data_IF_713091682488
#
_entry.id   IF_713091682488
#
_cell.length_a   1.000
_cell.length_b   1.000
_cell.length_c   1.000
_cell.angle_alpha   90.00
_cell.angle_beta   90.00
_cell.angle_gamma   90.00
#
_symmetry.space_group_name_H-M   'P 1'
#
loop_
_entity.id
_entity.type
_entity.pdbx_description
1 polymer ?
#
# COMPACT_ATOMS: atom_id res chain seq x y z
N UNK A 1 -21.08 10.53 -6.13
CA UNK A 1 -20.27 9.40 -6.38
C UNK A 1 -19.20 9.16 -5.49
N UNK A 2 -19.32 7.76 -5.14
CA UNK A 2 -18.10 7.27 -4.31
C UNK A 2 -17.11 6.58 -5.50
N UNK A 3 -15.71 7.30 -4.63
CA UNK A 3 -14.57 6.71 -5.65
C UNK A 3 -14.28 5.38 -5.76
N UNK A 4 -14.02 5.00 -6.72
CA UNK A 4 -13.34 3.44 -6.74
C UNK A 4 -12.44 3.51 -6.41
N UNK A 5 -12.46 2.40 -5.09
CA UNK A 5 -11.27 1.91 -4.32
C UNK A 5 -11.26 0.49 -4.65
N UNK A 6 -11.13 0.15 -6.02
CA UNK A 6 -10.56 -1.44 -6.16
C UNK A 6 -9.26 -1.16 -7.00
N UNK A 7 -8.16 -2.01 -6.80
CA UNK A 7 -6.65 -2.30 -7.47
C UNK A 7 -7.20 -2.59 -8.79
N UNK A 8 -6.40 -1.97 -9.66
CA UNK A 8 -6.79 -2.51 -11.10
C UNK A 8 -5.70 -3.40 -11.88
N UNK A 9 -4.11 -2.25 -11.49
CA UNK A 9 -2.79 -2.51 -12.08
C UNK A 9 -1.91 -2.43 -10.59
N UNK A 10 -1.20 -3.61 -9.86
CA UNK A 10 -0.14 -3.56 -9.30
C UNK A 10 1.13 -4.02 -8.73
N UNK A 11 1.76 -3.99 -8.67
CA UNK A 11 3.25 -5.09 -9.05
C UNK A 11 4.21 -4.21 -7.96
N UNK A 12 4.42 -5.37 -6.85
CA UNK A 12 5.54 -4.86 -6.10
C UNK A 12 5.42 -6.38 -4.72
N UNK A 13 6.59 -5.83 -4.03
CA UNK A 13 6.52 -6.72 -3.09
C UNK A 13 6.24 -6.06 -1.40
N UNK A 14 5.52 -6.82 -0.93
CA UNK A 14 4.77 -6.26 0.61
C UNK A 14 6.21 -6.33 1.54
N UNK A 15 6.57 -5.07 1.88
CA UNK A 15 6.95 -5.51 3.59
C UNK A 15 6.68 -5.45 4.79
N UNK A 16 7.66 -5.59 5.79
CA UNK A 16 6.82 -5.68 6.96
C UNK A 16 8.68 -5.25 7.47
N UNK A 17 8.93 -3.29 7.99
CA UNK A 17 9.83 -2.61 7.96
C UNK A 17 11.48 -3.73 6.91
N UNK A 18 11.82 -4.04 7.18
CA UNK A 18 12.82 -4.67 6.15
C UNK A 18 12.60 -5.90 5.74
N UNK A 19 11.90 -6.62 6.02
CA UNK A 19 11.35 -8.04 5.67
C UNK A 19 10.65 -8.24 4.57
N UNK A 20 11.09 -8.74 3.52
CA UNK A 20 10.35 -9.10 2.50
C UNK A 20 9.00 -10.22 3.09
N UNK A 21 7.51 -9.72 2.38
CA UNK A 21 6.74 -10.62 2.76
C UNK A 21 6.03 -11.08 1.71
N UNK A 22 5.63 -10.54 0.81
CA UNK A 22 4.82 -11.52 -0.06
C UNK A 22 5.08 -10.59 -1.79
N UNK A 23 5.19 -11.17 -3.01
CA UNK A 23 5.52 -10.70 -4.27
C UNK A 23 4.42 -10.81 -4.50
N UNK A 24 3.82 -9.98 -5.20
CA UNK A 24 2.35 -10.03 -5.55
C UNK A 24 2.45 -9.19 -7.11
N UNK A 25 1.80 -9.54 -8.12
CA UNK A 25 1.12 -8.81 -9.14
C UNK A 25 -0.18 -9.22 -9.62
N UNK A 26 -1.06 -7.43 -9.35
CA UNK A 26 -2.55 -7.75 -9.58
C UNK A 26 -2.44 -7.20 -11.08
N UNK A 27 -3.39 -7.83 -12.12
CA UNK A 27 -3.50 -7.15 -13.50
C UNK A 27 -4.87 -6.98 -13.58
N UNK A 28 -5.77 -6.36 -14.11
CA UNK A 28 -7.12 -5.97 -15.00
C UNK A 28 -8.03 -6.93 -13.75
N UNK A 29 -7.61 -6.34 -12.64
CA UNK A 29 -8.55 -6.35 -11.14
C UNK A 29 -7.93 -8.29 -10.70
N UNK A 30 -7.04 -8.88 -11.21
CA UNK A 30 -7.21 -9.92 -10.71
C UNK A 30 -5.26 -10.56 -10.58
N UNK A 31 -5.46 -10.87 -9.12
CA UNK A 31 -4.23 -11.37 -8.46
C UNK A 31 -3.84 -12.84 -9.59
N UNK A 32 -2.49 -12.19 -10.35
CA UNK A 32 -1.58 -13.30 -11.21
C UNK A 32 -0.63 -13.79 -10.89
N UNK A 33 0.04 -13.14 -9.37
CA UNK A 33 1.03 -13.81 -8.97
C UNK A 33 0.88 -13.33 -7.33
N UNK A 34 1.14 -14.05 -6.67
CA UNK A 34 1.69 -14.12 -5.34
C UNK A 34 2.78 -15.36 -4.51
N UNK A 35 3.62 -14.60 -4.29
CA UNK A 35 4.75 -15.54 -3.74
C UNK A 35 4.89 -15.04 -1.81
N UNK A 36 4.83 -16.38 -1.55
CA UNK A 36 4.86 -16.12 0.40
C UNK A 36 6.46 -16.12 0.12
N UNK A 37 6.93 -15.17 0.69
CA UNK A 37 8.17 -14.97 1.19
C UNK A 37 8.72 -14.93 2.63
N UNK A 38 7.80 -15.21 3.39
CA UNK A 38 8.18 -15.10 4.88
C UNK A 38 7.21 -16.08 5.29
N UNK A 39 7.04 -17.17 4.83
CA UNK A 39 6.08 -18.02 5.36
C UNK A 39 4.91 -18.04 6.15
N UNK A 40 4.19 -17.24 5.77
CA UNK A 40 3.06 -16.41 6.31
C UNK A 40 3.06 -15.94 7.62
N UNK A 41 4.64 -15.81 8.09
CA UNK A 41 5.04 -14.55 9.09
C UNK A 41 4.91 -12.93 8.82
N UNK A 42 4.61 -12.36 10.05
CA UNK A 42 4.50 -10.84 9.99
C UNK A 42 3.27 -10.60 9.18
N UNK A 43 2.81 -10.82 8.11
CA UNK A 43 1.26 -10.89 7.28
C UNK A 43 0.16 -10.09 7.93
N UNK A 44 0.20 -8.77 7.24
CA UNK A 44 -0.92 -8.10 8.56
C UNK A 44 -2.54 -9.12 8.47
N UNK A 45 -3.16 -9.08 9.70
CA UNK A 45 -4.67 -9.25 9.46
C UNK A 45 -4.97 -9.71 8.39
N UNK A 46 -5.13 -8.61 7.52
CA UNK A 46 -6.44 -9.10 6.26
C UNK A 46 -5.96 -10.30 5.28
N UNK A 47 -4.34 -10.45 5.76
CA UNK A 47 -3.83 -12.03 4.82
C UNK A 47 -3.33 -12.96 5.47
N UNK A 48 -3.17 -13.00 6.90
CA UNK A 48 -2.61 -13.75 7.48
C UNK A 48 -4.34 -14.43 8.37
N UNK A 49 -5.05 -14.12 8.18
CA UNK A 49 -6.50 -14.75 8.83
C UNK A 49 -7.27 -15.02 7.92
N UNK A 50 -6.91 -14.04 6.80
CA UNK A 50 -8.13 -14.20 5.02
C UNK A 50 -7.94 -15.01 4.38
N UNK A 51 -6.47 -15.32 4.42
CA UNK A 51 -5.65 -15.71 3.48
C UNK A 51 -5.73 -14.61 2.24
N UNK A 52 -4.46 -15.10 0.81
CA UNK A 52 -4.07 -14.52 -0.10
C UNK A 52 -4.71 -14.09 -1.17
N UNK A 53 -5.16 -13.19 -1.30
CA UNK A 53 -6.28 -13.26 -2.97
C UNK A 53 -6.52 -11.70 -2.94
N UNK A 54 -7.34 -11.46 -4.29
CA UNK A 54 -6.71 -10.30 -4.68
C UNK A 54 -7.93 -9.46 -3.94
N UNK A 55 -9.00 -10.06 -3.62
CA UNK A 55 -9.92 -9.39 -2.69
C UNK A 55 -9.10 -8.70 -1.17
N UNK A 56 -8.19 -9.60 -0.38
CA UNK A 56 -8.17 -9.31 0.19
C UNK A 56 -6.82 -8.70 0.88
N UNK A 57 -6.36 -8.56 -0.13
CA UNK A 57 -5.45 -7.57 -0.85
C UNK A 57 -5.80 -5.94 -0.96
N UNK A 58 -7.11 -6.28 -1.81
CA UNK A 58 -7.47 -4.94 -2.20
C UNK A 58 -8.27 -4.65 -0.53
N UNK A 59 -8.82 -4.95 -0.17
CA UNK A 59 -9.06 -4.71 1.36
C UNK A 59 -8.16 -4.01 2.44
N UNK A 60 -6.53 -4.64 2.11
CA UNK A 60 -5.35 -4.38 3.11
C UNK A 60 -5.27 -2.79 2.98
N UNK A 61 -5.42 -2.71 1.15
CA UNK A 61 -5.17 -1.01 0.86
C UNK A 61 -5.86 -0.24 0.99
N UNK A 62 -7.42 -0.90 1.10
CA UNK A 62 -8.41 -0.24 1.00
C UNK A 62 -7.79 0.54 2.73
N UNK A 63 -7.92 -0.09 3.53
CA UNK A 63 -8.12 0.24 5.32
C UNK A 63 -7.12 1.14 5.35
N UNK A 64 -6.26 1.14 5.03
CA UNK A 64 -4.85 2.02 4.96
C UNK A 64 -4.76 3.47 4.01
N UNK A 65 -5.79 3.83 3.24
CA UNK A 65 -5.84 5.09 2.48
C UNK A 65 -7.34 6.27 3.24
N UNK A 66 -6.65 7.38 2.98
CA UNK A 66 -7.57 8.08 3.57
C UNK A 66 -9.14 8.07 3.02
N UNK A 67 -9.83 8.26 3.48
CA UNK A 67 -11.57 8.66 3.36
C UNK A 67 -12.31 9.50 2.54
N UNK A 68 -12.31 9.37 2.05
CA UNK A 68 -13.19 10.83 1.10
C UNK A 68 -13.49 12.10 2.10
N UNK A 69 -14.33 11.56 2.91
CA UNK A 69 -15.10 12.35 3.62
C UNK A 69 -14.39 13.05 5.05
N UNK A 70 -12.48 12.33 4.93
CA UNK A 70 -11.89 12.66 6.32
C UNK A 70 -11.38 14.29 6.08
N UNK A 71 -11.34 15.43 7.12
CA UNK A 71 -10.79 16.35 7.41
C UNK A 71 -9.48 16.53 6.12
N UNK A 72 -9.01 17.56 5.84
CA UNK A 72 -7.94 17.67 5.10
C UNK A 72 -6.87 16.78 4.26
N UNK A 73 -8.70 15.92 3.21
CA UNK A 73 -7.88 14.88 2.29
C UNK A 73 -7.95 15.06 1.03
N UNK A 74 -8.54 16.44 0.33
CA UNK A 74 -7.70 17.51 -0.52
C UNK A 74 -6.81 18.00 -0.65
N UNK A 75 -6.14 18.40 0.14
CA UNK A 75 -4.85 18.73 1.20
C UNK A 75 -3.92 17.67 0.85
N UNK A 76 -4.12 16.67 1.21
CA UNK A 76 -3.23 15.14 1.65
C UNK A 76 -3.33 14.96 -0.11
N UNK A 77 -4.34 14.79 -0.75
CA UNK A 77 -4.03 14.08 -2.43
C UNK A 77 -2.93 15.58 -2.76
N UNK A 78 -3.15 16.59 -2.77
CA UNK A 78 -2.34 17.80 -3.10
C UNK A 78 -0.72 17.63 -2.66
N UNK A 79 -0.63 17.15 -1.31
CA UNK A 79 0.67 16.78 -1.53
C UNK A 79 1.01 15.61 -1.93
N UNK A 80 0.26 14.64 -2.15
CA UNK A 80 0.99 14.07 -3.12
C UNK A 80 1.30 13.98 -4.36
N UNK A 81 0.98 15.17 -5.03
CA UNK A 81 0.92 15.32 -6.23
C UNK A 81 -0.26 14.61 -6.98
N UNK A 82 -1.43 14.31 -6.02
CA UNK A 82 -3.05 14.48 -6.90
C UNK A 82 -3.71 15.04 -7.37
N UNK A 83 -4.35 15.40 -8.48
CA UNK A 83 -5.23 16.16 -8.66
C UNK A 83 -6.64 15.46 -8.34
N UNK A 84 -6.65 14.61 -8.87
CA UNK A 84 -8.35 13.30 -8.49
C UNK A 84 -7.46 12.05 -8.47
N UNK A 85 -8.12 11.15 -7.34
CA UNK A 85 -7.84 9.81 -6.76
C UNK A 85 -8.28 9.53 -7.88
N UNK A 86 -7.09 8.72 -7.23
CA UNK A 86 -6.95 6.58 -8.36
C UNK A 86 -6.49 6.01 -7.37
N UNK A 87 -6.62 5.00 -7.21
CA UNK A 87 -5.96 4.47 -6.23
C UNK A 87 -5.17 3.63 -6.45
N UNK A 88 -5.40 2.87 -7.40
CA UNK A 88 -3.38 2.36 -7.97
C UNK A 88 -2.20 3.44 -7.17
N UNK A 89 -2.71 4.72 -8.06
CA UNK A 89 -1.99 5.48 -7.82
C UNK A 89 -1.08 6.25 -6.68
N UNK A 90 -2.80 5.86 -5.75
CA UNK A 90 -2.70 6.81 -4.51
C UNK A 90 -1.50 5.81 -3.57
N UNK A 91 -1.85 4.21 -4.02
CA UNK A 91 -0.95 3.32 -3.11
C UNK A 91 0.41 3.37 -3.47
N UNK A 92 0.80 3.69 -4.97
CA UNK A 92 2.16 3.84 -5.59
C UNK A 92 2.77 4.99 -4.85
N UNK A 93 2.35 6.16 -4.87
CA UNK A 93 2.69 7.08 -4.34
C UNK A 93 3.22 7.17 -3.11
N UNK A 94 2.26 6.25 -2.27
CA UNK A 94 2.48 6.10 -0.87
C UNK A 94 3.22 5.24 -0.28
N UNK A 95 3.53 4.52 -1.21
CA UNK A 95 4.47 2.89 -1.17
C UNK A 95 3.32 2.21 -0.28
N UNK A 96 2.44 2.09 -0.64
CA UNK A 96 1.41 1.30 0.30
C UNK A 96 1.44 1.81 1.95
N UNK A 97 2.01 2.76 2.29
CA UNK A 97 2.20 2.77 3.87
C UNK A 97 0.90 3.68 4.32
N UNK A 98 1.05 4.04 5.59
CA UNK A 98 0.04 4.49 6.05
C UNK A 98 0.38 5.49 7.04
N UNK A 99 1.54 5.78 6.92
CA UNK A 99 2.31 6.61 8.05
C UNK A 99 2.15 5.95 9.57
N UNK A 100 1.26 5.26 10.03
CA UNK A 100 1.19 4.49 11.10
C UNK A 100 1.83 3.36 11.55
N UNK A 101 1.80 1.97 10.54
CA UNK A 101 2.17 1.12 11.22
C UNK A 101 3.76 1.05 10.03
N UNK A 102 4.27 -0.27 9.95
CA UNK A 102 5.55 -0.63 9.39
C UNK A 102 5.61 -1.38 8.06
N UNK A 103 4.07 -1.32 7.28
CA UNK A 103 3.70 -2.15 5.90
C UNK A 103 3.73 -0.79 5.36
N UNK A 104 4.63 -1.75 4.29
CA UNK A 104 4.63 -0.85 2.53
C UNK A 104 5.35 -1.90 2.05
N UNK A 105 4.90 -1.01 0.58
CA UNK A 105 5.03 -1.85 -0.66
C UNK A 105 6.47 -1.19 -1.07
N UNK A 106 7.46 -2.15 -1.71
CA UNK A 106 8.34 -1.61 -3.05
C UNK A 106 8.07 -1.97 -4.10
N UNK A 107 8.10 -1.07 -5.23
CA UNK A 107 7.87 -1.03 -6.30
C UNK A 107 8.96 -1.68 -7.39
N UNK A 108 9.23 -2.08 -8.30
CA UNK A 108 10.37 -2.57 -8.85
C UNK A 108 11.52 -1.31 -9.55
N UNK A 109 10.32 -0.42 -9.54
CA UNK A 109 10.76 1.11 -10.40
C UNK A 109 10.92 2.37 -9.89
N UNK A 110 10.38 2.46 -8.81
CA UNK A 110 9.71 3.60 -8.19
C UNK A 110 9.68 3.94 -6.72
N UNK A 111 9.60 5.10 -6.22
CA UNK A 111 9.73 5.13 -4.84
C UNK A 111 11.08 4.74 -3.94
N UNK A 112 10.15 4.12 -2.39
CA UNK A 112 11.13 3.92 -1.16
C UNK A 112 12.04 2.48 -1.79
N UNK A 113 13.19 2.21 -1.31
CA UNK A 113 14.05 0.65 -1.64
C UNK A 113 14.00 0.43 -0.47
N UNK A 114 14.02 1.01 0.85
CA UNK A 114 13.79 0.20 2.38
C UNK A 114 13.26 0.84 3.42
N UNK A 115 13.04 0.67 4.62
CA UNK A 115 12.23 1.14 4.87
C UNK A 115 12.77 2.53 5.94
N UNK A 116 13.87 2.57 5.89
CA UNK A 116 14.73 3.98 6.32
C UNK A 116 13.74 5.42 4.84
N UNK A 117 13.72 4.85 3.84
CA UNK A 117 13.43 5.91 2.94
C UNK A 117 11.82 5.58 3.12
N UNK A 118 11.10 5.08 3.75
CA UNK A 118 9.78 5.68 4.20
C UNK A 118 9.60 6.63 5.02
N UNK A 119 10.22 6.27 6.36
CA UNK A 119 10.46 7.13 7.88
C UNK A 119 10.86 8.30 7.12
N UNK A 120 12.07 8.39 6.41
CA UNK A 120 12.34 9.74 5.96
C UNK A 120 11.56 10.57 4.97
N UNK A 121 11.33 9.89 3.90
CA UNK A 121 10.22 10.72 3.15
C UNK A 121 8.58 11.06 4.13
N UNK A 122 8.15 10.35 4.15
CA UNK A 122 6.90 10.93 5.38
C UNK A 122 7.33 12.01 6.35
N UNK A 123 8.60 12.51 6.55
CA UNK A 123 8.66 13.94 7.47
C UNK A 123 8.84 13.11 8.62
N UNK A 124 10.06 12.11 8.89
CA UNK A 124 10.14 11.36 10.21
C UNK A 124 9.90 11.75 11.73
N UNK A 125 9.12 13.37 11.71
CA UNK A 125 9.17 14.26 12.64
C UNK A 125 7.87 13.63 12.67
N UNK A 126 6.98 13.14 12.30
CA UNK A 126 5.35 12.73 12.82
C UNK A 126 5.83 11.15 13.44
N UNK A 127 6.71 10.69 13.29
CA UNK A 127 7.32 9.45 13.90
C UNK A 127 7.99 9.23 15.27
N UNK A 128 8.26 10.55 15.42
CA UNK A 128 9.25 10.64 16.65
C UNK A 128 8.35 10.95 17.76
#
# INVERSE_FOLDING_TARGET
MAEVRLIRNLKGILYFLDTPLLDFEIRDRELIKAVDLNEGRLFPPELAVWGISYMNINRFFKRRTMREGCMFYREHLRAIGMERFDFDEYIRKNNGNNNIDNYWVKFPDFGARCFRDIAEHTGGTARQ
#
